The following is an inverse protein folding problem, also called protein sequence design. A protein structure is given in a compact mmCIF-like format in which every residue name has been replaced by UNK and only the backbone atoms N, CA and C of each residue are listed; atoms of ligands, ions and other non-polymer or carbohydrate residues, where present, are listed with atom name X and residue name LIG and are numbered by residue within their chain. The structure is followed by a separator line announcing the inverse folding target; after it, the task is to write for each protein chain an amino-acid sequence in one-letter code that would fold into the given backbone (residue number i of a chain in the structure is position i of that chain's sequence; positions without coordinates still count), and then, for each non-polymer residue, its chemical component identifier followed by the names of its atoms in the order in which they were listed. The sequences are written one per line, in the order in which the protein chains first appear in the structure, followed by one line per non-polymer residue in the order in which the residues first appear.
data_IF_465870961100
#
_entry.id   IF_465870961100
#
_cell.length_a   1.000
_cell.length_b   1.000
_cell.length_c   1.000
_cell.angle_alpha   90.00
_cell.angle_beta   90.00
_cell.angle_gamma   90.00
#
_symmetry.space_group_name_H-M   'P 1'
#
loop_
_entity.id
_entity.type
_entity.pdbx_description
1 polymer ?
#
# COMPACT_ATOMS: atom_id res chain seq x y z
N UNK A 1 46.76 27.84 -60.99
CA UNK A 1 46.30 26.59 -61.43
C UNK A 1 46.39 25.99 -59.85
N UNK A 2 46.09 25.79 -58.82
CA UNK A 2 46.11 25.40 -58.01
C UNK A 2 44.46 24.18 -57.23
N UNK A 3 45.23 22.38 -57.46
CA UNK A 3 43.94 21.80 -57.55
C UNK A 3 43.56 21.46 -55.82
N UNK A 4 42.17 21.78 -56.00
CA UNK A 4 41.40 22.02 -54.57
C UNK A 4 40.93 20.68 -54.89
N UNK A 5 41.56 19.52 -53.83
CA UNK A 5 40.68 18.09 -53.41
C UNK A 5 39.52 18.10 -52.77
N UNK A 6 38.68 17.47 -52.95
CA UNK A 6 37.34 17.22 -52.00
C UNK A 6 37.51 17.20 -50.11
N UNK A 7 36.85 17.78 -49.49
CA UNK A 7 36.83 17.26 -48.14
C UNK A 7 36.25 15.94 -47.89
N UNK A 8 36.92 15.18 -46.77
CA UNK A 8 35.67 13.82 -46.83
C UNK A 8 34.63 14.02 -46.31
N UNK A 9 33.77 14.29 -46.35
CA UNK A 9 32.03 13.72 -45.67
C UNK A 9 32.05 13.23 -43.87
N UNK A 10 32.06 14.23 -43.41
CA UNK A 10 32.05 13.53 -41.71
C UNK A 10 30.94 12.39 -41.45
N UNK A 11 31.20 11.31 -41.09
CA UNK A 11 30.26 11.01 -40.95
C UNK A 11 28.77 11.27 -39.81
N UNK A 12 27.62 10.66 -40.43
CA UNK A 12 26.53 10.73 -39.52
C UNK A 12 26.27 10.63 -38.00
N UNK A 13 26.19 11.60 -37.43
CA UNK A 13 26.43 11.24 -35.65
C UNK A 13 25.33 9.77 -35.44
N UNK A 14 25.72 8.89 -35.50
CA UNK A 14 25.02 7.85 -34.72
C UNK A 14 23.99 8.17 -33.53
N UNK A 15 23.15 8.28 -33.61
CA UNK A 15 22.22 8.70 -32.29
C UNK A 15 22.10 7.17 -31.14
N UNK A 16 23.22 7.56 -30.84
CA UNK A 16 23.45 7.13 -29.49
C UNK A 16 22.26 7.00 -28.36
N UNK A 17 21.17 6.51 -28.26
CA UNK A 17 19.75 6.91 -27.61
C UNK A 17 20.04 6.21 -26.12
N UNK A 18 20.41 7.21 -25.37
CA UNK A 18 19.62 7.61 -24.04
C UNK A 18 18.72 6.31 -23.23
N UNK A 19 19.90 5.10 -23.08
CA UNK A 19 19.22 4.27 -22.52
C UNK A 19 19.22 4.45 -21.20
N UNK A 20 20.74 4.89 -21.01
CA UNK A 20 21.08 5.98 -19.45
C UNK A 20 20.20 6.74 -18.90
N UNK A 21 19.70 7.46 -20.00
CA UNK A 21 18.85 8.51 -19.40
C UNK A 21 17.10 8.09 -18.83
N UNK A 22 16.70 6.96 -19.75
CA UNK A 22 15.54 6.45 -19.40
C UNK A 22 15.42 5.52 -18.16
N UNK A 23 16.66 4.27 -17.73
CA UNK A 23 17.21 4.12 -16.73
C UNK A 23 16.96 4.71 -15.30
N UNK A 24 17.80 6.27 -15.40
CA UNK A 24 17.92 6.77 -13.71
C UNK A 24 16.70 7.31 -14.20
N UNK A 25 16.04 7.67 -14.80
CA UNK A 25 14.05 8.05 -14.92
C UNK A 25 13.24 7.66 -14.34
N UNK A 26 13.72 5.88 -14.35
CA UNK A 26 12.66 5.01 -13.71
C UNK A 26 12.88 4.41 -12.64
N UNK A 27 14.64 4.95 -12.07
CA UNK A 27 15.04 4.45 -10.94
C UNK A 27 14.58 5.51 -10.19
N UNK A 28 14.57 6.77 -10.31
CA UNK A 28 14.14 7.94 -9.23
C UNK A 28 12.57 7.92 -9.25
N UNK A 29 11.86 7.09 -10.57
CA UNK A 29 10.25 7.34 -9.98
C UNK A 29 9.99 6.09 -9.35
N UNK A 30 10.71 5.10 -8.92
CA UNK A 30 10.16 3.99 -8.40
C UNK A 30 10.89 4.67 -6.82
N UNK A 31 11.91 5.03 -6.55
CA UNK A 31 12.38 5.83 -5.22
C UNK A 31 11.38 7.05 -4.67
N UNK A 32 10.99 7.62 -5.77
CA UNK A 32 9.71 8.95 -5.36
C UNK A 32 8.84 8.30 -4.98
N UNK A 33 8.35 6.94 -5.59
CA UNK A 33 6.97 5.86 -5.05
C UNK A 33 6.74 5.45 -3.75
N UNK A 34 8.26 4.94 -3.65
CA UNK A 34 8.43 4.27 -2.42
C UNK A 34 8.36 5.38 -1.27
N UNK A 35 8.92 6.28 -1.17
CA UNK A 35 8.60 7.37 -0.43
C UNK A 35 7.49 8.03 -0.04
N UNK A 36 6.52 8.00 -1.38
CA UNK A 36 5.02 8.09 -1.08
C UNK A 36 4.32 7.05 -0.21
N UNK A 37 4.82 6.05 -0.73
CA UNK A 37 4.00 4.67 0.11
C UNK A 37 4.32 4.98 1.74
N UNK A 38 5.58 4.97 1.74
CA UNK A 38 6.29 5.19 3.27
C UNK A 38 5.33 6.35 4.19
N UNK A 39 5.49 7.46 3.59
CA UNK A 39 4.59 8.35 3.77
C UNK A 39 3.31 8.07 4.43
N UNK A 40 2.45 7.83 3.39
CA UNK A 40 0.84 7.48 3.51
C UNK A 40 0.65 6.21 4.82
N UNK A 41 1.50 5.17 4.45
CA UNK A 41 1.40 4.20 5.69
C UNK A 41 1.85 4.34 6.91
N UNK A 42 2.68 5.62 7.59
CA UNK A 42 3.34 6.42 8.56
C UNK A 42 2.34 7.31 8.97
N UNK A 43 1.48 7.76 8.00
CA UNK A 43 -0.10 8.92 8.39
C UNK A 43 -1.11 7.99 8.84
N UNK A 44 -1.13 7.06 7.97
CA UNK A 44 -2.24 5.79 8.25
C UNK A 44 -1.93 5.12 9.80
N UNK A 45 -0.35 4.64 10.00
CA UNK A 45 0.09 4.30 11.25
C UNK A 45 -0.22 5.03 12.24
N UNK A 46 0.14 6.47 12.17
CA UNK A 46 -0.40 7.53 13.05
C UNK A 46 -1.66 7.62 13.22
N UNK A 47 -2.41 7.70 12.55
CA UNK A 47 -4.31 7.74 12.17
C UNK A 47 -4.34 6.25 13.37
N UNK A 48 -3.91 5.11 12.99
CA UNK A 48 -4.60 4.42 13.62
C UNK A 48 -4.19 3.89 14.96
N UNK A 49 -2.80 4.30 15.43
CA UNK A 49 -2.46 4.66 16.87
C UNK A 49 -3.40 5.83 17.73
N UNK A 50 -4.02 6.57 17.26
CA UNK A 50 -5.05 7.76 17.50
C UNK A 50 -6.34 7.35 17.55
N UNK A 51 -6.78 6.51 16.34
CA UNK A 51 -7.86 6.26 16.53
C UNK A 51 -8.42 5.02 17.44
N UNK A 52 -7.75 3.71 17.79
CA UNK A 52 -7.53 2.65 17.75
C UNK A 52 -7.18 2.52 19.72
N UNK A 53 -6.76 3.92 20.07
CA UNK A 53 -6.16 3.61 21.41
C UNK A 53 -5.87 2.44 21.49
N UNK A 54 -3.80 2.79 21.58
CA UNK A 54 -3.23 1.72 21.77
C UNK A 54 -2.91 0.92 23.12
N UNK A 55 -3.88 0.98 23.96
CA UNK A 55 -4.18 0.38 25.38
C UNK A 55 -5.06 -0.63 25.12
N UNK A 56 -6.19 -0.66 24.04
CA UNK A 56 -6.82 -1.78 24.23
C UNK A 56 -6.89 -3.35 22.90
N UNK A 57 -6.25 -4.13 23.58
CA UNK A 57 -6.06 -5.48 22.81
C UNK A 57 -7.66 -6.64 22.68
N UNK A 58 -8.41 -5.78 21.79
CA UNK A 58 -9.83 -6.70 21.79
C UNK A 58 -10.45 -6.43 20.26
N UNK A 59 -10.44 -7.44 19.68
CA UNK A 59 -11.08 -7.30 18.59
C UNK A 59 -12.75 -6.37 18.23
N UNK A 60 -12.94 -5.92 19.98
CA UNK A 60 -14.27 -5.00 19.41
C UNK A 60 -14.15 -3.50 19.80
N UNK A 61 -12.72 -3.17 19.33
CA UNK A 61 -12.24 -1.63 19.56
C UNK A 61 -12.15 -1.37 17.88
N UNK A 62 -12.60 -2.22 16.52
CA UNK A 62 -13.12 -1.71 15.38
C UNK A 62 -14.90 -0.96 14.92
N UNK A 63 -15.09 -0.70 16.09
CA UNK A 63 -16.42 0.21 16.18
C UNK A 63 -15.69 1.68 15.60
N UNK A 64 -16.66 1.50 14.29
CA UNK A 64 -16.89 3.32 13.52
C UNK A 64 -16.70 4.13 14.75
N UNK A 65 -15.65 4.93 14.35
CA UNK A 65 -15.64 5.80 15.36
C UNK A 65 -15.98 7.11 14.59
N UNK A 66 -16.56 8.20 14.75
CA UNK A 66 -17.26 9.12 13.85
C UNK A 66 -16.59 9.84 13.62
N UNK A 67 -15.26 9.70 12.99
CA UNK A 67 -14.44 10.45 12.39
C UNK A 67 -13.99 9.75 10.59
N UNK A 68 -13.76 10.49 9.99
CA UNK A 68 -13.68 9.73 8.49
C UNK A 68 -12.99 8.57 8.31
N UNK A 69 -11.96 9.45 9.17
CA UNK A 69 -10.62 8.42 9.14
C UNK A 69 -10.54 7.39 9.83
N UNK A 70 -11.61 7.29 10.75
CA UNK A 70 -11.87 5.09 11.02
C UNK A 70 -12.92 4.89 10.05
N UNK A 71 -13.14 5.43 8.56
CA UNK A 71 -13.96 4.88 8.74
C UNK A 71 -12.84 4.07 7.04
N UNK A 72 -11.41 4.28 7.13
CA UNK A 72 -10.46 3.89 6.44
C UNK A 72 -10.06 2.75 7.17
N UNK A 73 -10.36 2.01 8.15
CA UNK A 73 -9.71 0.96 8.54
C UNK A 73 -11.29 0.00 8.88
N UNK A 74 -12.07 0.00 8.34
CA UNK A 74 -13.23 -1.17 8.32
C UNK A 74 -12.98 -2.02 7.13
N UNK A 75 -11.55 -2.04 6.53
CA UNK A 75 -11.25 -2.58 5.12
C UNK A 75 -11.42 -1.45 3.91
N UNK A 76 -12.43 -0.60 3.69
CA UNK A 76 -12.45 0.03 2.72
C UNK A 76 -11.39 0.87 2.10
N UNK A 77 -10.62 0.87 2.93
CA UNK A 77 -9.43 1.33 2.22
C UNK A 77 -8.23 -0.47 2.33
N UNK A 78 -7.19 -0.67 0.93
CA UNK A 78 -6.64 -1.93 0.78
C UNK A 78 -5.14 -1.09 0.49
N UNK A 79 -4.07 -1.72 0.90
CA UNK A 79 -3.23 -1.82 -0.44
C UNK A 79 -3.00 -3.07 -1.21
N UNK A 80 -2.20 -2.63 -2.02
CA UNK A 80 -2.38 -3.72 -3.63
C UNK A 80 -0.59 -4.05 -3.30
N UNK A 81 -0.64 -5.04 -3.74
CA UNK A 81 1.19 -5.74 -3.46
C UNK A 81 1.40 -5.92 -4.92
N UNK A 82 2.87 -6.07 -5.22
CA UNK A 82 3.63 -6.55 -6.78
C UNK A 82 3.16 -7.66 -7.34
N UNK A 83 2.39 -8.59 -6.40
CA UNK A 83 1.31 -9.37 -7.24
C UNK A 83 0.24 -9.54 -7.27
N UNK A 84 -0.56 -8.37 -7.48
CA UNK A 84 -1.73 -8.27 -7.29
C UNK A 84 -2.55 -8.81 -6.26
N UNK A 85 -2.51 -9.03 -5.46
CA UNK A 85 -2.98 -9.20 -3.90
C UNK A 85 -3.56 -7.83 -3.43
N UNK A 86 -4.94 -7.66 -2.99
CA UNK A 86 -5.54 -7.06 -2.28
C UNK A 86 -5.78 -7.32 -0.96
N UNK A 87 -5.20 -5.97 0.09
CA UNK A 87 -4.77 -6.53 1.74
C UNK A 87 -5.40 -5.79 2.35
N UNK A 88 -6.94 -5.63 2.82
CA UNK A 88 -7.76 -4.81 3.34
C UNK A 88 -7.32 -4.23 4.97
N UNK A 89 -7.30 -3.27 4.86
CA UNK A 89 -6.46 -2.29 6.23
C UNK A 89 -7.62 -2.45 7.08
N UNK A 90 -7.45 -3.05 8.39
CA UNK A 90 -7.87 -2.81 9.54
C UNK A 90 -6.75 -1.77 10.56
N UNK A 91 -5.48 -2.23 10.67
CA UNK A 91 -4.40 -1.66 11.45
C UNK A 91 -2.86 -1.64 10.73
N UNK A 92 -2.26 -0.13 11.00
CA UNK A 92 -0.79 -0.39 9.95
C UNK A 92 0.02 -0.09 11.14
N UNK A 93 1.24 -0.83 11.38
CA UNK A 93 2.15 -0.92 12.24
C UNK A 93 3.60 -0.82 11.65
N UNK A 94 4.42 0.79 11.80
CA UNK A 94 5.90 0.13 11.38
C UNK A 94 6.53 -1.16 12.22
N UNK A 95 7.02 -1.57 11.56
CA UNK A 95 8.30 -2.69 12.35
C UNK A 95 9.68 -1.86 12.62
N UNK A 96 10.59 -1.22 12.24
CA UNK A 96 11.39 -0.47 12.25
C UNK A 96 11.23 0.75 12.29
N UNK A 97 10.52 1.32 13.20
CA UNK A 97 10.30 2.93 13.87
C UNK A 97 11.51 3.32 15.03
N UNK A 98 12.36 2.93 14.62
CA UNK A 98 13.83 3.32 15.80
C UNK A 98 14.78 4.29 15.15
N UNK A 99 14.63 5.67 15.68
CA UNK A 99 15.64 6.84 15.04
C UNK A 99 16.90 6.20 16.02
N UNK A 100 18.12 5.71 15.59
CA UNK A 100 19.58 5.90 16.42
C UNK A 100 19.89 7.63 16.68
N UNK A 101 19.66 7.97 18.06
CA UNK A 101 20.15 9.62 18.05
C UNK A 101 21.90 9.68 18.32
N UNK A 102 21.93 8.96 18.47
CA UNK A 102 23.78 8.58 19.15
C UNK A 102 24.39 7.69 18.62
N UNK A 103 25.81 7.76 18.48
CA UNK A 103 26.35 6.38 18.21
C UNK A 103 27.09 5.41 19.52
N UNK A 104 27.27 4.19 19.54
CA UNK A 104 27.50 3.49 20.71
C UNK A 104 28.24 3.70 21.80
N UNK A 105 29.42 4.77 21.02
CA UNK A 105 30.18 5.45 22.51
C UNK A 105 29.61 6.84 22.67
N UNK A 106 28.37 7.34 22.23
CA UNK A 106 27.59 8.47 23.01
C UNK A 106 27.81 9.62 22.29
N UNK A 107 28.41 9.25 21.65
CA UNK A 107 28.48 10.92 20.49
C UNK A 107 27.16 11.26 19.38
N UNK A 108 27.62 11.97 19.28
CA UNK A 108 25.65 12.58 17.75
C UNK A 108 26.32 11.72 16.88
N UNK A 109 25.56 11.21 16.30
CA UNK A 109 25.30 10.97 14.86
C UNK A 109 25.90 12.05 13.83
N UNK A 110 26.75 12.04 12.82
CA UNK A 110 26.56 12.62 11.62
C UNK A 110 25.55 13.05 10.79
N UNK A 111 25.41 14.08 9.63
CA UNK A 111 24.66 14.37 9.25
C UNK A 111 24.01 12.87 8.35
N UNK A 112 25.00 12.32 7.89
CA UNK A 112 24.46 11.42 6.76
C UNK A 112 24.14 9.96 7.68
N UNK A 113 24.25 9.66 8.30
CA UNK A 113 24.39 8.55 9.71
C UNK A 113 22.92 9.08 10.04
N UNK A 114 22.57 9.77 10.09
CA UNK A 114 21.32 10.50 10.21
C UNK A 114 20.19 10.40 9.36
N UNK A 115 20.78 10.71 8.01
CA UNK A 115 20.09 10.51 6.59
C UNK A 115 19.80 9.11 6.83
N UNK A 116 20.84 7.88 6.65
CA UNK A 116 20.65 6.80 6.59
C UNK A 116 19.89 5.99 7.88
N UNK A 117 19.76 6.07 8.96
CA UNK A 117 19.25 5.96 9.75
C UNK A 117 17.15 6.45 9.47
N UNK A 118 16.68 7.31 9.08
CA UNK A 118 16.01 7.65 8.21
C UNK A 118 15.14 6.87 7.26
N UNK A 119 16.19 6.93 5.96
CA UNK A 119 16.24 6.09 4.97
C UNK A 119 16.00 4.35 5.19
N UNK A 120 16.07 3.37 6.24
CA UNK A 120 15.57 2.64 6.87
C UNK A 120 14.84 2.38 7.56
N UNK A 121 14.36 3.56 8.34
CA UNK A 121 12.96 3.81 8.99
C UNK A 121 11.76 3.64 8.79
N UNK A 122 10.85 2.88 8.99
CA UNK A 122 9.32 2.73 8.32
C UNK A 122 9.29 2.22 6.75
N UNK A 123 10.74 0.88 6.42
CA UNK A 123 10.96 0.43 4.91
C UNK A 123 9.78 -1.05 5.32
N UNK A 124 9.66 -1.20 6.38
CA UNK A 124 8.66 -2.55 6.61
C UNK A 124 7.65 -2.26 7.48
N UNK A 125 6.40 -2.56 6.96
CA UNK A 125 4.83 -2.72 7.76
C UNK A 125 3.67 -3.83 7.91
N UNK A 126 3.65 -4.02 9.31
CA UNK A 126 2.58 -4.69 9.74
C UNK A 126 1.15 -4.41 9.44
N UNK A 127 0.63 -4.87 8.56
CA UNK A 127 -0.50 -4.30 7.92
C UNK A 127 -2.10 -5.68 8.67
N UNK A 128 -2.48 -5.60 9.38
CA UNK A 128 -3.68 -6.21 10.30
C UNK A 128 -5.17 -6.40 8.97
N UNK A 129 -5.77 -7.39 8.64
CA UNK A 129 -7.15 -7.42 8.17
C UNK A 129 -8.27 -6.87 9.05
N UNK A 130 -9.21 -6.48 8.70
CA UNK A 130 -10.58 -6.77 9.44
C UNK A 130 -11.07 -8.21 9.76
N UNK A 131 -10.52 -9.38 9.29
CA UNK A 131 -10.25 -10.69 10.04
C UNK A 131 -9.49 -11.20 10.71
N UNK A 132 -8.30 -10.12 11.13
CA UNK A 132 -7.39 -10.42 12.10
C UNK A 132 -6.28 -11.25 11.52
N UNK A 133 -6.38 -11.59 9.97
CA UNK A 133 -4.86 -11.69 9.20
C UNK A 133 -3.79 -10.25 9.53
N UNK A 134 -2.67 -11.08 9.44
CA UNK A 134 -1.26 -10.25 9.48
C UNK A 134 -0.34 -10.31 8.50
N UNK A 135 -0.60 -9.41 7.91
CA UNK A 135 0.61 -9.31 6.57
C UNK A 135 1.77 -8.39 6.72
N UNK A 136 3.14 -8.68 6.93
CA UNK A 136 4.51 -8.05 7.14
C UNK A 136 4.71 -7.99 5.60
N UNK A 137 5.10 -6.45 5.27
CA UNK A 137 5.72 -6.32 3.57
C UNK A 137 6.43 -5.19 3.94
N UNK A 138 7.65 -5.15 2.67
CA UNK A 138 8.20 -4.42 2.44
C UNK A 138 7.76 -3.13 2.14
N UNK A 139 8.17 -2.27 1.63
CA UNK A 139 7.09 -0.76 1.05
C UNK A 139 7.45 -1.31 -0.48
N UNK A 140 8.72 -1.77 -1.11
CA UNK A 140 8.66 -2.03 -2.35
C UNK A 140 7.69 -3.27 -2.47
N UNK A 141 7.60 -3.54 -1.85
CA UNK A 141 6.39 -4.84 -2.11
C UNK A 141 4.24 -4.02 -2.69
N UNK A 142 4.84 -2.95 -1.76
CA UNK A 142 3.37 -2.23 -1.96
C UNK A 142 3.45 -1.18 -3.49
N UNK A 143 2.55 -1.46 -4.18
CA UNK A 143 2.68 -0.67 -5.81
C UNK A 143 1.14 0.33 -5.22
N UNK A 144 -0.16 0.09 -4.61
CA UNK A 144 -0.95 1.06 -4.35
C UNK A 144 -1.91 0.97 -3.42
N UNK A 145 -2.85 1.56 -3.20
CA UNK A 145 -4.00 2.13 -2.35
C UNK A 145 -4.90 1.91 -3.21
N UNK A 146 -5.98 1.12 -2.42
CA UNK A 146 -7.27 1.33 -3.53
C UNK A 146 -8.03 1.50 -2.25
N UNK A 147 -8.92 2.17 -2.42
CA UNK A 147 -10.45 2.46 -1.70
C UNK A 147 -11.84 2.22 -2.64
N UNK A 148 -12.61 1.48 -1.69
CA UNK A 148 -14.04 1.13 -2.62
C UNK A 148 -14.55 2.71 -2.56
N UNK A 149 -15.12 2.77 -3.73
CA UNK A 149 -16.34 3.85 -4.11
C UNK A 149 -17.47 3.81 -2.88
N UNK A 150 -18.31 4.65 -2.49
CA UNK A 150 -19.31 5.25 -1.86
C UNK A 150 -20.50 3.99 -3.02
N UNK A 151 -20.21 4.31 -4.25
CA UNK A 151 -21.17 3.74 -5.37
C UNK A 151 -21.31 2.00 -4.99
N UNK A 152 -19.80 1.93 -5.07
CA UNK A 152 -19.50 0.37 -4.69
C UNK A 152 -19.68 -0.33 -3.50
N UNK A 153 -19.70 0.54 -2.94
CA UNK A 153 -20.42 -0.17 -1.06
C UNK A 153 -21.48 -0.09 -1.15
N UNK A 154 -21.99 0.47 -1.52
CA UNK A 154 -23.55 1.05 -1.87
C UNK A 154 -24.36 -0.65 -2.61
N UNK A 155 -23.77 -1.06 -3.51
CA UNK A 155 -24.50 -2.29 -4.57
C UNK A 155 -23.65 -3.58 -3.51
N UNK A 156 -22.68 -3.56 -2.97
CA UNK A 156 -22.46 -4.51 -2.19
C UNK A 156 -23.06 -4.86 -0.81
N UNK A 157 -23.74 -3.23 -0.12
CA UNK A 157 -24.91 -3.27 0.50
C UNK A 157 -26.11 -4.31 0.21
N UNK A 158 -26.55 -3.20 -0.90
CA UNK A 158 -27.76 -4.40 -1.99
C UNK A 158 -27.49 -5.72 -1.74
N UNK A 159 -26.61 -6.31 -2.43
CA UNK A 159 -26.44 -7.63 -2.29
C UNK A 159 -26.53 -8.44 -1.05
N UNK A 160 -25.64 -7.89 -0.23
CA UNK A 160 -25.22 -8.49 0.79
C UNK A 160 -26.79 -8.69 1.79
N UNK A 161 -27.54 -7.71 1.84
CA UNK A 161 -29.14 -7.49 2.09
C UNK A 161 -29.60 -8.92 1.40
N UNK A 162 -29.56 -8.59 -0.14
CA UNK A 162 -30.66 -9.78 -0.57
C UNK A 162 -29.99 -11.35 -0.39
N UNK A 163 -28.76 -11.27 -0.48
CA UNK A 163 -28.42 -12.82 -0.08
C UNK A 163 -28.73 -13.17 1.41
N UNK A 164 -28.71 -12.20 2.67
CA UNK A 164 -29.56 -12.59 3.36
C UNK A 164 -30.99 -12.62 3.84
N UNK A 165 -31.63 -12.10 2.66
CA UNK A 165 -33.36 -12.00 2.58
C UNK A 165 -33.44 -13.57 2.23
N UNK A 166 -32.32 -14.14 1.33
CA UNK A 166 -32.68 -15.46 1.07
C UNK A 166 -31.93 -17.06 1.60
N UNK A 167 -32.05 -16.65 2.53
CA UNK A 167 -32.02 -17.75 3.83
C UNK A 167 -30.64 -18.26 4.20
N UNK A 168 -29.45 -17.99 4.11
CA UNK A 168 -28.75 -18.32 4.70
C UNK A 168 -28.22 -17.60 6.27
N UNK A 169 -28.25 -17.88 7.22
CA UNK A 169 -28.40 -17.97 8.29
C UNK A 169 -26.77 -17.70 8.88
N UNK A 170 -26.63 -16.22 8.83
CA UNK A 170 -25.43 -15.34 8.97
C UNK A 170 -25.59 -15.84 10.72
N UNK A 171 -24.36 -16.41 11.38
CA UNK A 171 -23.95 -16.57 12.48
C UNK A 171 -23.87 -15.29 12.99
N UNK A 172 -24.30 -14.36 13.68
CA UNK A 172 -23.59 -13.44 14.82
C UNK A 172 -22.59 -13.21 14.69
N UNK A 173 -21.38 -14.31 14.88
CA UNK A 173 -20.51 -14.08 15.32
C UNK A 173 -19.09 -14.01 14.04
N UNK A 174 -20.15 -14.24 13.44
CA UNK A 174 -19.28 -14.02 10.93
C UNK A 174 -20.11 -12.57 10.92
N UNK A 175 -20.56 -11.65 11.63
CA UNK A 175 -20.83 -10.18 10.76
C UNK A 175 -19.30 -9.48 10.94
N UNK A 176 -18.86 -9.80 9.75
CA UNK A 176 -17.46 -9.48 9.10
C UNK A 176 -18.07 -7.93 9.32
N UNK A 177 -17.04 -7.06 9.33
CA UNK A 177 -17.12 -5.46 8.89
C UNK A 177 -17.52 -5.08 8.01
N UNK A 178 -18.21 -4.30 7.88
CA UNK A 178 -19.38 -4.21 6.36
C UNK A 178 -17.69 -4.25 5.34
N UNK A 179 -16.78 -2.89 5.08
CA UNK A 179 -16.17 -2.91 4.06
C UNK A 179 -15.16 -4.22 3.63
N UNK A 180 -15.12 -4.98 4.59
CA UNK A 180 -14.42 -6.38 4.12
C UNK A 180 -15.09 -7.31 3.91
N UNK A 181 -16.94 -7.40 4.10
CA UNK A 181 -18.08 -8.71 3.43
C UNK A 181 -18.10 -8.62 2.06
N UNK A 182 -17.69 -6.90 1.77
CA UNK A 182 -18.05 -6.15 0.25
C UNK A 182 -16.93 -6.76 -0.73
N UNK A 183 -15.60 -7.13 0.18
CA UNK A 183 -14.68 -7.23 -0.55
C UNK A 183 -14.68 -9.23 -0.94
N UNK A 184 -14.87 -9.84 0.02
CA UNK A 184 -14.32 -10.83 0.29
C UNK A 184 -15.86 -11.81 -1.21
N UNK A 185 -16.42 -11.39 -0.74
CA UNK A 185 -17.87 -11.28 -1.94
C UNK A 185 -16.94 -11.24 -3.62
N UNK A 186 -16.58 -9.81 -3.79
CA UNK A 186 -16.28 -9.63 -5.05
C UNK A 186 -14.76 -10.70 -5.52
N UNK A 187 -14.21 -11.10 -4.50
CA UNK A 187 -13.15 -12.21 -4.75
C UNK A 187 -13.72 -13.71 -4.77
N UNK A 188 -14.43 -13.70 -4.31
CA UNK A 188 -14.91 -14.97 -4.06
C UNK A 188 -15.95 -15.09 -6.14
N UNK A 189 -16.97 -13.79 -6.10
CA UNK A 189 -17.58 -14.01 -7.41
C UNK A 189 -16.37 -13.78 -8.92
N UNK A 190 -15.82 -13.45 -8.70
CA UNK A 190 -14.26 -13.39 -9.83
C UNK A 190 -13.94 -14.84 -10.02
N UNK A 191 -13.54 -15.25 -8.76
CA UNK A 191 -13.42 -16.77 -9.11
C UNK A 191 -14.46 -18.39 -9.48
N UNK A 192 -15.58 -17.65 -8.83
CA UNK A 192 -16.21 -18.28 -9.52
C UNK A 192 -17.17 -18.42 -10.72
N UNK A 193 -16.74 -16.99 -11.40
CA UNK A 193 -17.02 -17.00 -13.18
C UNK A 193 -15.92 -17.56 -13.89
N UNK A 194 -14.52 -17.17 -13.35
CA UNK A 194 -13.73 -18.41 -13.75
C UNK A 194 -13.59 -19.20 -13.60
N UNK A 195 -14.38 -20.86 -12.42
CA UNK A 195 -14.41 -22.22 -12.77
C UNK A 195 -15.56 -22.46 -13.44
N UNK A 196 -16.56 -21.35 -13.86
CA UNK A 196 -17.83 -21.82 -14.76
C UNK A 196 -17.49 -21.50 -16.39
N UNK A 197 -16.46 -20.76 -16.73
CA UNK A 197 -15.62 -20.67 -18.10
C UNK A 197 -14.92 -21.83 -18.59
N UNK A 198 -14.43 -22.78 -17.63
CA UNK A 198 -13.47 -24.10 -17.84
C UNK A 198 -14.54 -25.30 -17.96
#
# INVERSE_FOLDING_TARGET
MTDAAPQPAHPLATHNTDTTGAANVSHRREVFWHNVMREILSGLAAAAASSAGRLSATASGAATGGSPVSELFDGRLAVMTRLGQRIPIADVVPMFACSIRTNPDGSRMSANERMLSNDVQCTIFQIRTPTGEVYTLPVHEIVSFHTLSEQLIKRLEEAAEEAATLGAPIDPKERRPFGFAAYTSLAQAERAEADNDS
#
